data_IF_663150596057
#
_entry.id   IF_663150596057
#
_cell.length_a   1.000
_cell.length_b   1.000
_cell.length_c   1.000
_cell.angle_alpha   90.00
_cell.angle_beta   90.00
_cell.angle_gamma   90.00
#
_symmetry.space_group_name_H-M   'P 1'
#
loop_
_entity.id
_entity.type
_entity.pdbx_description
1 polymer ?
#
# COMPACT_ATOMS: atom_id res chain seq x y z
N UNK A 1 65.86 -5.10 -8.84
CA UNK A 1 64.67 -5.17 -8.36
C UNK A 1 63.90 -4.95 -7.33
N UNK A 2 62.30 -4.38 -6.95
CA UNK A 2 62.17 -3.41 -6.72
C UNK A 2 61.43 -3.12 -5.45
N UNK A 3 62.04 -1.60 -4.55
CA UNK A 3 61.02 -1.20 -3.76
C UNK A 3 59.46 -0.33 -4.38
N UNK A 4 58.72 -1.18 -4.29
CA UNK A 4 57.49 0.53 -3.95
C UNK A 4 56.53 -0.21 -3.17
N UNK A 5 56.50 0.83 -2.41
CA UNK A 5 56.36 1.65 -1.27
C UNK A 5 54.75 2.29 -1.58
N UNK A 6 53.56 1.75 -1.38
CA UNK A 6 52.37 2.58 -0.60
C UNK A 6 52.64 4.02 -1.60
N UNK A 7 51.57 4.14 -2.40
CA UNK A 7 50.75 5.62 -2.51
C UNK A 7 49.33 5.03 -3.38
N UNK A 8 48.67 4.31 -2.95
CA UNK A 8 47.31 3.83 -3.61
C UNK A 8 46.31 3.28 -2.99
N UNK A 9 46.05 4.00 -1.27
CA UNK A 9 44.56 3.85 -0.79
C UNK A 9 44.28 5.32 -0.21
N UNK A 10 45.28 5.78 0.17
CA UNK A 10 44.99 7.44 0.95
C UNK A 10 44.40 8.04 -0.46
N UNK A 11 44.59 8.17 -1.45
CA UNK A 11 43.85 8.88 -3.08
C UNK A 11 42.47 8.02 -3.25
N UNK A 12 42.25 7.00 -2.81
CA UNK A 12 40.71 6.06 -3.14
C UNK A 12 39.84 6.74 -2.06
N UNK A 13 40.18 7.12 -0.61
CA UNK A 13 39.57 7.41 0.33
C UNK A 13 39.42 9.24 -0.18
N UNK A 14 40.00 9.48 -0.83
CA UNK A 14 39.52 10.79 -0.81
C UNK A 14 39.17 11.36 -2.44
N UNK A 15 38.82 10.68 -3.23
CA UNK A 15 38.31 11.07 -4.21
C UNK A 15 36.78 9.92 -3.71
N UNK A 16 36.52 9.02 -3.20
CA UNK A 16 35.21 8.72 -2.47
C UNK A 16 34.60 9.41 -1.97
N UNK A 17 35.26 10.18 -1.01
CA UNK A 17 34.48 11.33 0.36
C UNK A 17 34.38 12.71 -0.76
N UNK A 18 35.38 12.40 -1.64
CA UNK A 18 34.86 13.99 -2.67
C UNK A 18 33.81 13.73 -3.79
N UNK A 19 33.28 12.44 -4.03
CA UNK A 19 32.31 11.91 -4.48
C UNK A 19 30.97 11.44 -3.46
N UNK A 20 30.96 11.17 -2.73
CA UNK A 20 30.24 11.39 -1.15
C UNK A 20 30.29 12.61 -0.72
N UNK A 21 30.74 13.71 -0.82
CA UNK A 21 30.59 15.49 -0.96
C UNK A 21 29.41 15.56 -2.23
N UNK A 22 30.00 15.22 -3.08
CA UNK A 22 29.18 15.79 -4.20
C UNK A 22 28.16 15.38 -4.19
N UNK A 23 27.73 14.31 -3.82
CA UNK A 23 26.85 12.95 -4.06
C UNK A 23 25.43 14.19 -2.78
N UNK A 24 26.22 14.54 -1.95
CA UNK A 24 25.19 14.58 -0.25
C UNK A 24 24.88 16.35 -0.80
N UNK A 25 26.01 17.01 -1.56
CA UNK A 25 25.68 18.00 -1.79
C UNK A 25 24.78 18.11 -2.88
N UNK A 26 24.31 17.24 -3.95
CA UNK A 26 22.96 17.38 -4.61
C UNK A 26 22.53 17.16 -3.92
N UNK A 27 22.30 16.44 -2.89
CA UNK A 27 21.25 16.09 -2.29
C UNK A 27 20.66 16.80 -1.10
N UNK A 28 21.74 18.18 -0.86
CA UNK A 28 21.57 18.87 0.66
C UNK A 28 21.33 20.63 -0.09
N UNK A 29 21.93 20.59 -2.21
CA UNK A 29 21.13 21.65 -2.78
C UNK A 29 19.53 21.33 -2.53
N UNK A 30 19.24 22.56 -1.53
CA UNK A 30 17.85 22.98 -1.48
C UNK A 30 17.76 23.36 -2.54
N UNK A 31 16.71 22.38 -3.36
CA UNK A 31 16.13 22.68 -4.83
C UNK A 31 15.84 24.54 -4.85
N UNK A 32 16.39 25.02 -5.44
CA UNK A 32 16.50 26.61 -5.05
C UNK A 32 15.39 27.01 -6.29
N UNK A 33 13.81 26.72 -5.66
CA UNK A 33 12.61 26.68 -7.04
C UNK A 33 12.16 25.31 -6.57
N UNK A 34 11.86 24.39 -5.28
CA UNK A 34 10.29 23.89 -5.02
C UNK A 34 9.34 25.25 -5.73
N UNK A 35 8.92 25.20 -7.34
CA UNK A 35 8.52 26.13 -7.42
C UNK A 35 7.01 25.28 -7.09
N UNK A 36 6.23 25.75 -6.06
CA UNK A 36 4.83 25.25 -6.06
C UNK A 36 4.14 25.37 -7.05
N UNK A 37 4.70 24.65 -8.08
CA UNK A 37 4.16 24.12 -9.39
C UNK A 37 2.30 24.24 -9.20
N UNK A 38 1.59 24.80 -9.39
CA UNK A 38 0.10 25.16 -9.01
C UNK A 38 -0.61 23.54 -9.63
N UNK A 39 -1.59 22.87 -8.37
CA UNK A 39 -2.44 21.78 -9.22
C UNK A 39 -2.52 21.91 -10.53
N UNK A 40 -2.81 22.69 -10.78
CA UNK A 40 -3.36 23.33 -12.33
C UNK A 40 -2.23 22.53 -13.23
N UNK A 41 -1.28 23.11 -12.80
CA UNK A 41 -0.08 22.84 -13.94
C UNK A 41 0.57 21.35 -13.99
N UNK A 42 0.32 20.82 -12.69
CA UNK A 42 0.46 19.41 -12.75
C UNK A 42 -0.45 18.22 -13.51
N UNK A 43 -1.81 18.91 -13.41
CA UNK A 43 -2.98 18.46 -14.11
C UNK A 43 -2.73 18.32 -15.73
N UNK A 44 -2.26 19.98 -16.32
CA UNK A 44 -2.22 20.30 -17.20
C UNK A 44 -1.15 19.67 -17.73
N UNK A 45 -0.01 18.71 -17.62
CA UNK A 45 1.00 18.28 -18.17
C UNK A 45 0.37 16.92 -17.70
N UNK A 46 -0.14 16.14 -17.18
CA UNK A 46 -0.35 15.13 -17.07
C UNK A 46 -1.57 14.59 -17.75
N UNK A 47 -2.66 15.60 -18.19
CA UNK A 47 -3.21 15.24 -19.25
C UNK A 47 -2.86 16.16 -21.21
N UNK A 48 -1.65 16.61 -20.96
CA UNK A 48 -1.50 16.92 -22.28
C UNK A 48 -2.19 18.33 -22.53
N UNK A 49 -3.14 18.73 -21.92
CA UNK A 49 -4.21 19.77 -22.40
C UNK A 49 -3.86 21.02 -21.67
N UNK A 50 -4.29 22.13 -21.44
CA UNK A 50 -4.52 23.20 -20.68
C UNK A 50 -6.02 22.74 -19.81
N UNK A 51 -6.14 23.35 -19.09
CA UNK A 51 -7.54 23.10 -18.65
C UNK A 51 -8.72 24.40 -18.64
N UNK A 52 -9.39 24.07 -18.96
CA UNK A 52 -10.65 25.38 -18.92
C UNK A 52 -11.16 25.92 -17.30
N UNK A 53 -10.28 27.09 -17.51
CA UNK A 53 -10.87 27.90 -15.97
C UNK A 53 -11.96 29.28 -16.32
N UNK A 54 -12.50 29.56 -17.41
CA UNK A 54 -13.47 30.32 -17.46
C UNK A 54 -14.73 29.24 -17.52
N UNK A 55 -15.33 29.52 -15.62
CA UNK A 55 -16.80 28.95 -15.27
C UNK A 55 -17.69 29.14 -16.69
N UNK A 56 -17.92 29.73 -17.40
CA UNK A 56 -19.10 29.75 -18.63
C UNK A 56 -18.75 28.97 -19.52
N UNK A 57 -18.05 28.10 -19.54
CA UNK A 57 -17.28 27.17 -20.22
C UNK A 57 -17.17 25.69 -20.17
N UNK A 58 -16.98 25.51 -18.03
CA UNK A 58 -17.18 24.57 -17.59
C UNK A 58 -18.75 23.87 -17.48
N UNK A 59 -18.30 22.42 -17.54
CA UNK A 59 -19.88 21.52 -17.97
C UNK A 59 -20.33 21.56 -16.61
N UNK A 60 -21.58 21.12 -16.74
CA UNK A 60 -22.18 21.54 -15.16
C UNK A 60 -22.61 19.95 -14.76
N UNK A 61 -22.29 18.77 -15.57
CA UNK A 61 -22.67 17.58 -15.59
C UNK A 61 -21.21 16.99 -16.45
N UNK A 62 -21.19 15.65 -15.58
CA UNK A 62 -20.25 14.85 -15.87
C UNK A 62 -20.15 13.21 -15.42
N UNK A 63 -20.21 12.33 -16.37
CA UNK A 63 -20.10 11.03 -15.61
C UNK A 63 -19.07 9.99 -16.22
N UNK A 64 -18.50 9.38 -15.34
CA UNK A 64 -17.55 8.33 -15.85
C UNK A 64 -17.78 7.28 -16.00
N UNK A 65 -17.01 6.78 -17.24
CA UNK A 65 -17.82 5.04 -17.55
C UNK A 65 -16.63 4.69 -18.12
N UNK A 66 -16.56 3.34 -17.38
CA UNK A 66 -17.45 2.50 -16.63
C UNK A 66 -17.49 3.54 -15.12
N UNK A 67 -18.00 2.88 -14.39
CA UNK A 67 -18.32 3.37 -12.91
C UNK A 67 -17.44 3.20 -12.51
N UNK A 68 -16.56 3.49 -11.26
CA UNK A 68 -15.48 2.72 -10.45
C UNK A 68 -16.56 1.75 -9.71
N UNK A 69 -15.48 0.31 -9.53
CA UNK A 69 -16.51 -0.74 -8.37
C UNK A 69 -16.41 -0.76 -7.23
N UNK A 70 -17.41 -0.67 -6.75
CA UNK A 70 -17.75 -0.70 -5.00
C UNK A 70 -16.75 -2.25 -4.34
N UNK A 71 -16.16 -1.74 -3.29
CA UNK A 71 -15.85 -2.77 -2.35
C UNK A 71 -15.45 -2.30 -1.43
N UNK A 72 -14.88 -2.96 0.05
CA UNK A 72 -14.58 -3.10 1.30
C UNK A 72 -13.32 -2.11 1.27
N UNK A 73 -12.48 -1.26 1.97
CA UNK A 73 -11.26 -1.07 2.79
C UNK A 73 -10.46 -1.83 3.52
N UNK A 74 -11.03 -3.20 3.59
CA UNK A 74 -10.23 -4.44 4.10
C UNK A 74 -9.46 -3.41 5.47
N UNK A 75 -10.56 -3.08 6.18
CA UNK A 75 -9.57 -2.54 7.72
C UNK A 75 -8.69 -3.34 8.70
N UNK A 76 -7.84 -2.39 9.16
CA UNK A 76 -6.67 -3.39 9.87
C UNK A 76 -7.58 -3.69 11.10
N UNK A 77 -8.40 -3.48 11.93
CA UNK A 77 -8.63 -4.07 12.84
C UNK A 77 -9.50 -5.48 12.22
N UNK A 78 -9.67 -5.70 11.27
CA UNK A 78 -10.26 -7.10 11.03
C UNK A 78 -9.00 -7.80 10.45
N UNK A 79 -7.63 -7.86 10.62
CA UNK A 79 -6.94 -8.42 10.03
C UNK A 79 -6.75 -8.18 8.42
N UNK A 80 -7.14 -7.12 7.90
CA UNK A 80 -7.11 -6.78 6.54
C UNK A 80 -7.95 -8.05 5.94
N UNK A 81 -7.31 -8.15 4.56
CA UNK A 81 -7.82 -8.91 3.65
C UNK A 81 -7.50 -11.15 4.27
N UNK A 82 -7.10 -11.26 5.50
CA UNK A 82 -7.42 -12.29 6.46
C UNK A 82 -8.99 -12.07 6.73
N UNK A 83 -9.26 -11.06 6.80
CA UNK A 83 -11.17 -10.88 7.37
C UNK A 83 -11.90 -12.17 6.78
N UNK A 84 -12.35 -12.57 7.46
CA UNK A 84 -13.36 -13.88 6.74
C UNK A 84 -14.79 -13.33 6.61
N UNK A 85 -14.59 -12.47 5.37
CA UNK A 85 -16.24 -11.39 5.48
C UNK A 85 -17.09 -12.10 5.14
N UNK A 86 -17.10 -13.72 4.57
CA UNK A 86 -17.81 -14.90 4.71
C UNK A 86 -17.87 -15.97 5.53
N UNK A 87 -18.62 -15.36 7.02
CA UNK A 87 -18.73 -16.83 8.18
C UNK A 87 -18.78 -18.40 7.22
N UNK A 88 -17.65 -19.46 7.73
CA UNK A 88 -17.79 -20.61 7.54
C UNK A 88 -16.83 -20.75 6.11
N UNK A 89 -16.15 -19.81 5.47
CA UNK A 89 -15.24 -19.72 4.20
C UNK A 89 -14.40 -19.37 4.51
N UNK A 90 -13.12 -19.26 3.97
CA UNK A 90 -11.93 -19.52 3.92
C UNK A 90 -11.76 -17.24 3.38
N UNK A 91 -10.79 -17.00 4.19
CA UNK A 91 -10.64 -15.35 3.82
C UNK A 91 -10.05 -15.26 3.13
N UNK A 92 -10.07 -14.12 1.76
CA UNK A 92 -9.43 -13.76 0.48
C UNK A 92 -7.86 -14.55 0.26
N UNK A 93 -7.57 -14.44 1.90
CA UNK A 93 -5.71 -14.72 2.03
C UNK A 93 -5.83 -15.88 2.03
N UNK A 94 -6.61 -16.64 2.43
CA UNK A 94 -6.33 -17.99 2.75
C UNK A 94 -6.48 -18.75 1.71
N UNK A 95 -7.73 -18.62 0.79
CA UNK A 95 -8.01 -18.84 -0.73
C UNK A 95 -7.07 -18.70 -1.88
N UNK A 96 -6.20 -17.28 -1.69
CA UNK A 96 -5.33 -17.05 -2.07
C UNK A 96 -3.95 -17.96 -2.11
N UNK A 97 -3.62 -18.20 -0.49
CA UNK A 97 -2.61 -18.93 -0.57
C UNK A 97 -2.80 -20.55 -1.19
N UNK A 98 -4.13 -21.35 -0.59
CA UNK A 98 -4.54 -22.74 -0.78
C UNK A 98 -4.25 -22.33 -2.51
N UNK A 99 -4.71 -21.71 -3.04
CA UNK A 99 -4.83 -21.90 -4.43
C UNK A 99 -3.58 -21.65 -5.38
N UNK A 100 -3.01 -21.16 -4.88
CA UNK A 100 -1.21 -21.20 -5.24
C UNK A 100 0.27 -21.70 -4.48
N UNK A 101 -0.79 -22.88 -3.92
CA UNK A 101 0.44 -23.79 -3.09
C UNK A 101 1.31 -22.92 -2.08
N UNK A 102 0.98 -21.93 -1.50
CA UNK A 102 1.29 -21.07 -0.49
C UNK A 102 1.53 -21.66 1.01
N UNK A 103 2.43 -21.46 1.61
CA UNK A 103 1.95 -21.89 3.00
C UNK A 103 0.96 -20.59 3.87
N UNK A 104 0.21 -20.94 3.88
CA UNK A 104 -0.86 -20.54 4.40
C UNK A 104 -0.99 -19.66 6.05
N UNK A 105 -0.32 -20.19 6.63
CA UNK A 105 0.12 -19.47 7.90
C UNK A 105 1.20 -18.23 7.62
N UNK A 106 2.00 -18.43 7.14
CA UNK A 106 2.97 -17.63 6.52
C UNK A 106 2.50 -16.75 5.84
N UNK A 107 1.81 -16.85 5.02
CA UNK A 107 0.95 -15.67 4.41
C UNK A 107 0.46 -14.90 5.25
N UNK A 108 -0.81 -15.40 5.49
CA UNK A 108 -1.40 -14.38 6.21
C UNK A 108 -0.83 -13.44 7.49
N UNK A 109 0.11 -14.44 7.78
CA UNK A 109 1.03 -13.67 8.96
C UNK A 109 1.68 -12.35 8.12
N UNK A 110 2.32 -12.61 7.13
CA UNK A 110 3.16 -11.25 6.11
C UNK A 110 1.71 -10.60 6.26
N UNK A 111 0.40 -11.22 5.56
CA UNK A 111 -0.51 -9.87 5.24
C UNK A 111 -1.15 -9.43 6.28
N UNK A 112 -1.20 -9.71 8.03
CA UNK A 112 -0.94 -8.84 9.12
C UNK A 112 0.09 -8.18 9.60
N UNK A 113 1.34 -8.83 9.21
CA UNK A 113 2.10 -7.69 9.69
C UNK A 113 2.45 -6.43 8.65
N UNK A 114 1.95 -6.41 7.84
CA UNK A 114 2.07 -5.41 6.46
C UNK A 114 0.78 -4.54 6.49
N UNK A 115 -0.16 -5.33 6.86
CA UNK A 115 -1.44 -4.61 6.60
C UNK A 115 -2.88 -5.01 7.60
N UNK A 116 -2.23 -5.61 8.37
CA UNK A 116 -3.27 -6.17 9.29
C UNK A 116 -3.27 -5.48 10.51
N UNK A 117 -3.61 -6.47 11.62
CA UNK A 117 -3.36 -6.79 12.93
C UNK A 117 -1.67 -6.16 13.68
N UNK A 118 -1.24 -7.35 13.00
CA UNK A 118 0.48 -6.80 13.55
C UNK A 118 0.96 -6.06 13.36
N UNK A 119 0.66 -5.17 12.09
CA UNK A 119 1.14 -3.99 11.58
C UNK A 119 1.22 -3.10 12.60
N UNK A 120 0.67 -3.10 13.37
CA UNK A 120 0.25 -1.96 14.47
C UNK A 120 1.21 -2.34 15.87
N UNK A 121 1.62 -3.62 15.76
CA UNK A 121 2.37 -3.91 16.81
C UNK A 121 3.67 -2.71 17.75
N UNK A 122 4.03 -1.84 16.77
CA UNK A 122 5.32 -0.82 17.53
C UNK A 122 4.02 0.64 17.66
N UNK A 123 2.84 0.76 17.06
CA UNK A 123 2.55 2.20 17.15
C UNK A 123 0.86 2.41 18.25
N UNK A 124 0.79 0.81 18.48
CA UNK A 124 -0.97 0.70 19.48
C UNK A 124 -0.47 0.18 20.47
N UNK A 125 -1.25 0.59 21.12
CA UNK A 125 -1.44 0.23 22.71
C UNK A 125 -1.39 -1.42 22.81
N UNK A 126 -1.29 -2.11 23.00
CA UNK A 126 -1.52 -3.98 23.49
C UNK A 126 -2.66 -4.05 24.29
N UNK A 127 -3.80 -4.99 24.38
CA UNK A 127 -4.85 -5.15 24.82
C UNK A 127 -5.20 -6.44 24.33
N UNK A 128 -6.60 -6.97 25.41
CA UNK A 128 -7.16 -7.91 25.69
C UNK A 128 -8.39 -8.31 25.45
N UNK A 129 -8.74 -6.84 25.74
CA UNK A 129 -10.39 -7.03 25.85
C UNK A 129 -10.75 -4.88 25.04
N UNK A 130 -11.97 -4.73 24.59
CA UNK A 130 -12.07 -3.13 24.43
C UNK A 130 -12.02 -2.69 25.37
N UNK A 131 -12.38 -3.13 26.77
CA UNK A 131 -11.73 -2.34 27.75
C UNK A 131 -10.32 -1.27 27.89
N UNK A 132 -9.44 -2.14 27.38
CA UNK A 132 -8.15 -1.51 27.61
C UNK A 132 -7.61 -0.73 26.07
N UNK A 133 -9.23 -0.21 25.71
CA UNK A 133 -8.75 0.55 24.52
C UNK A 133 -9.62 1.95 24.98
N UNK A 134 -8.89 3.32 25.02
CA UNK A 134 -9.94 4.76 25.06
C UNK A 134 -11.21 4.35 23.67
N UNK A 135 -10.80 4.85 22.89
CA UNK A 135 -11.35 5.62 21.49
C UNK A 135 -11.50 4.62 20.53
N UNK A 136 -10.77 3.22 20.38
CA UNK A 136 -10.52 2.33 19.27
C UNK A 136 -10.98 0.83 20.06
N UNK A 137 -11.08 0.22 19.20
CA UNK A 137 -11.48 -1.25 19.76
C UNK A 137 -10.09 -2.67 19.64
N UNK A 138 -10.52 -3.16 20.51
CA UNK A 138 -9.39 -4.33 20.69
C UNK A 138 -9.33 -5.09 19.38
N UNK A 139 -8.89 -5.24 18.51
CA UNK A 139 -8.20 -6.13 17.13
C UNK A 139 -7.78 -7.34 17.59
N UNK A 140 -7.99 -8.36 17.83
CA UNK A 140 -7.36 -9.74 18.20
C UNK A 140 -7.14 -10.83 16.84
N UNK A 141 -5.98 -11.26 16.35
CA UNK A 141 -6.11 -11.99 15.46
C UNK A 141 -6.82 -13.55 16.04
N UNK A 142 -7.36 -14.23 14.79
CA UNK A 142 -7.84 -15.06 15.02
C UNK A 142 -7.33 -16.23 15.78
N UNK A 143 -7.22 -16.99 16.59
CA UNK A 143 -6.18 -17.81 17.02
C UNK A 143 -5.28 -17.40 17.92
N UNK A 144 -5.59 -15.83 18.55
CA UNK A 144 -4.57 -15.20 19.72
C UNK A 144 -5.10 -14.82 20.64
N UNK A 145 -4.49 -14.37 21.85
CA UNK A 145 -4.75 -14.29 22.90
C UNK A 145 -5.23 -12.73 23.40
N UNK A 146 -4.48 -12.02 22.75
CA UNK A 146 -3.97 -10.96 22.79
C UNK A 146 -3.79 -10.01 21.84
N UNK A 147 -4.40 -8.84 21.58
CA UNK A 147 -4.33 -7.82 20.10
C UNK A 147 -3.53 -6.44 20.31
N UNK A 148 -4.07 -5.61 19.68
CA UNK A 148 -3.63 -4.12 19.28
C UNK A 148 -4.59 -3.40 19.42
N UNK A 149 -5.15 -2.05 19.80
CA UNK A 149 -5.85 -1.14 20.05
C UNK A 149 -5.96 -0.01 18.74
N UNK A 150 -6.76 -0.58 18.02
CA UNK A 150 -7.28 0.15 16.59
C UNK A 150 -8.43 1.09 15.81
N UNK A 151 -8.09 1.90 15.37
CA UNK A 151 -9.39 2.75 15.07
C UNK A 151 -10.13 1.84 14.01
N UNK A 152 -11.35 1.75 14.25
CA UNK A 152 -12.37 0.98 13.80
C UNK A 152 -12.76 1.71 11.72
N UNK A 153 -11.64 2.74 11.31
CA UNK A 153 -12.02 3.29 10.36
C UNK A 153 -10.31 3.06 9.33
N UNK A 154 -9.62 3.13 9.96
CA UNK A 154 -8.27 2.52 9.74
C UNK A 154 -8.11 1.22 8.25
N UNK A 155 -7.54 1.55 7.58
CA UNK A 155 -7.64 0.53 5.96
C UNK A 155 -7.01 0.95 5.11
N UNK A 156 -7.23 0.14 3.71
CA UNK A 156 -6.66 0.46 2.84
C UNK A 156 -7.66 1.01 1.25
N UNK A 157 -8.21 1.85 1.94
CA UNK A 157 -8.95 2.99 1.27
C UNK A 157 -8.39 3.48 -0.20
N UNK A 158 -7.18 4.24 0.52
CA UNK A 158 -6.47 5.00 -0.33
C UNK A 158 -5.49 4.02 -1.81
N UNK A 159 -5.79 2.77 -1.59
CA UNK A 159 -5.15 1.49 -2.19
C UNK A 159 -6.65 0.78 -3.24
N UNK A 160 -7.93 0.89 -2.75
CA UNK A 160 -9.32 0.32 -3.19
C UNK A 160 -9.72 1.84 -4.32
N UNK A 161 -9.10 2.84 -4.51
CA UNK A 161 -10.10 4.12 -4.51
C UNK A 161 -9.13 4.54 -5.91
N UNK A 162 -7.64 3.98 -6.35
CA UNK A 162 -7.53 4.11 -7.71
C UNK A 162 -7.51 2.55 -8.45
N UNK A 163 -7.27 1.20 -7.95
CA UNK A 163 -8.11 0.22 -8.33
C UNK A 163 -9.27 0.52 -9.03
N UNK A 164 -10.59 0.72 -8.23
CA UNK A 164 -11.78 0.65 -8.34
C UNK A 164 -12.28 1.41 -9.86
N UNK A 165 -11.03 2.57 -10.17
CA UNK A 165 -11.02 3.30 -11.47
C UNK A 165 -10.56 2.42 -12.44
N UNK A 166 -9.26 2.17 -12.14
CA UNK A 166 -7.80 1.64 -13.37
C UNK A 166 -8.48 0.47 -13.63
N UNK A 167 -9.05 -0.96 -12.43
CA UNK A 167 -8.95 -1.71 -12.36
C UNK A 167 -10.53 -2.19 -13.18
N UNK A 168 -10.32 -2.79 -13.98
CA UNK A 168 -12.15 -3.59 -14.27
C UNK A 168 -12.69 -4.85 -13.28
N UNK A 169 -14.00 -4.50 -12.41
CA UNK A 169 -14.56 -5.47 -11.65
C UNK A 169 -14.73 -6.09 -11.59
N UNK A 170 -14.07 -6.66 -11.23
CA UNK A 170 -14.84 -8.75 -10.72
C UNK A 170 -16.56 -8.47 -11.08
N UNK A 171 -16.72 -9.94 -11.58
CA UNK A 171 -18.45 -9.82 -11.97
C UNK A 171 -18.74 -10.96 -11.38
N UNK A 172 -18.47 -12.59 -11.69
CA UNK A 172 -18.78 -13.56 -11.51
C UNK A 172 -17.50 -14.39 -10.62
N UNK A 173 -17.68 -15.05 -9.54
CA UNK A 173 -17.37 -16.16 -9.27
C UNK A 173 -16.00 -16.67 -10.49
N UNK A 174 -14.79 -17.18 -9.60
CA UNK A 174 -13.81 -17.66 -10.74
C UNK A 174 -13.06 -19.07 -9.63
N UNK A 175 -13.03 -20.28 -10.22
CA UNK A 175 -12.55 -21.70 -9.50
C UNK A 175 -11.33 -21.42 -10.11
N UNK A 176 -9.92 -21.54 -9.14
CA UNK A 176 -8.80 -21.76 -9.81
C UNK A 176 -8.37 -22.79 -9.17
N UNK A 177 -7.60 -23.93 -9.41
CA UNK A 177 -6.90 -24.56 -8.50
C UNK A 177 -7.88 -25.44 -7.74
N UNK A 178 -8.86 -25.60 -7.80
CA UNK A 178 -10.23 -26.14 -7.03
C UNK A 178 -10.43 -25.52 -6.00
N UNK A 179 -10.28 -23.79 -5.80
CA UNK A 179 -11.00 -22.54 -5.07
C UNK A 179 -11.72 -21.89 -5.31
N UNK A 180 -12.68 -21.42 -5.28
CA UNK A 180 -13.98 -20.40 -5.85
C UNK A 180 -13.72 -19.22 -4.99
N UNK A 181 -12.97 -18.29 -5.79
CA UNK A 181 -13.14 -16.68 -5.80
C UNK A 181 -14.03 -16.17 -5.85
N UNK A 182 -14.71 -15.85 -5.48
CA UNK A 182 -16.19 -14.95 -5.11
C UNK A 182 -15.65 -13.52 -5.41
N UNK A 183 -16.58 -12.94 -6.25
CA UNK A 183 -15.84 -11.08 -6.83
C UNK A 183 -15.01 -10.59 -5.78
N UNK A 184 -15.74 -10.32 -4.51
CA UNK A 184 -15.39 -9.67 -3.18
C UNK A 184 -13.69 -10.39 -2.61
N UNK A 185 -13.49 -11.15 -3.29
CA UNK A 185 -12.19 -11.94 -3.11
C UNK A 185 -11.37 -11.26 -3.43
N UNK A 186 -11.23 -11.40 -5.28
CA UNK A 186 -10.82 -10.74 -6.08
C UNK A 186 -10.19 -9.35 -5.86
N UNK A 187 -11.47 -8.10 -5.47
CA UNK A 187 -11.06 -7.05 -5.12
C UNK A 187 -10.81 -7.16 -3.72
N UNK A 188 -10.11 -7.81 -2.83
CA UNK A 188 -9.02 -7.84 -1.75
C UNK A 188 -7.82 -7.64 -2.19
N UNK A 189 -7.59 -8.65 -2.95
CA UNK A 189 -5.91 -9.10 -3.41
C UNK A 189 -5.97 -8.02 -4.42
N UNK A 190 -6.22 -7.50 -5.43
CA UNK A 190 -6.21 -6.37 -5.91
C UNK A 190 -5.76 -5.07 -5.22
N UNK A 191 -6.43 -4.64 -4.79
CA UNK A 191 -6.00 -3.84 -3.22
C UNK A 191 -5.06 -3.91 -3.34
N UNK A 192 -4.75 -5.35 -2.80
CA UNK A 192 -3.42 -5.49 -1.54
C UNK A 192 -2.14 -5.56 -2.46
N UNK A 193 -2.60 -6.05 -3.72
CA UNK A 193 -1.73 -6.33 -4.29
C UNK A 193 -0.70 -4.87 -5.18
N UNK A 194 -2.00 -4.01 -5.77
CA UNK A 194 -1.21 -2.72 -6.07
C UNK A 194 -1.18 -2.23 -5.20
N UNK A 195 -1.42 -2.30 -4.10
CA UNK A 195 -0.48 -1.31 -3.08
C UNK A 195 0.90 -2.04 -2.84
N UNK A 196 1.23 -3.13 -2.63
CA UNK A 196 2.80 -3.25 -2.91
C UNK A 196 3.48 -3.38 -3.98
N UNK A 197 2.58 -2.98 -4.98
CA UNK A 197 3.23 -2.56 -6.51
C UNK A 197 3.48 -1.05 -6.11
N UNK A 198 2.61 0.08 -5.65
CA UNK A 198 2.77 1.37 -5.31
C UNK A 198 3.63 1.40 -4.37
N UNK A 199 4.03 1.01 -3.37
CA UNK A 199 4.77 1.01 -2.24
C UNK A 199 6.04 1.09 -2.82
N UNK A 200 6.63 0.17 -3.69
CA UNK A 200 7.82 -0.82 -4.13
C UNK A 200 8.34 0.12 -5.35
N UNK A 201 7.27 0.95 -5.98
CA UNK A 201 7.62 1.81 -7.25
C UNK A 201 7.71 3.20 -6.30
N UNK A 202 7.38 3.54 -5.10
CA UNK A 202 7.81 5.34 -4.47
C UNK A 202 9.31 4.82 -3.83
N UNK A 203 9.60 3.73 -3.92
CA UNK A 203 11.48 3.55 -3.65
C UNK A 203 12.51 3.63 -4.75
N UNK A 204 12.23 4.16 -5.64
CA UNK A 204 13.23 4.85 -6.39
C UNK A 204 13.14 6.53 -6.99
#
# INVERSE_FOLDING_TARGET
MPSIRFISTAISFITLYQQIRSLVASSLQDDPVTTCRSDTAKLEEYFGVKLETKLKNLPTSAIHHPSPWNGPSWLVYQDSINYEWKKGQLSPAEKYATAFGLNVTEFMDKVSAQNGIDSEMNYSTPCTTDNDCDFTTCAIRKNAISGYCIPTWYGISHAWAPASVLEKGPVCAVNFNGVIFHPIDVMGRRQSIDYLYWVSLQRW
#
